data_IF_664272883167
#
_entry.id   IF_664272883167
#
_cell.length_a   1.000
_cell.length_b   1.000
_cell.length_c   1.000
_cell.angle_alpha   90.00
_cell.angle_beta   90.00
_cell.angle_gamma   90.00
#
_symmetry.space_group_name_H-M   'P 1'
#
loop_
_entity.id
_entity.type
_entity.pdbx_description
1 polymer ?
#
# COMPACT_ATOMS: atom_id res chain seq x y z
N UNK A 1 -2.97 12.98 -19.69
CA UNK A 1 -1.93 12.71 -19.03
C UNK A 1 -1.13 11.79 -19.36
N UNK A 2 0.21 12.15 -19.26
CA UNK A 2 1.16 11.69 -20.08
C UNK A 2 1.28 10.02 -19.18
N UNK A 3 1.93 9.45 -19.97
CA UNK A 3 2.16 7.72 -19.13
C UNK A 3 2.97 7.55 -18.28
N UNK A 4 4.01 9.06 -17.98
CA UNK A 4 4.59 8.99 -16.92
C UNK A 4 4.22 9.98 -15.63
N UNK A 5 2.93 10.51 -16.08
CA UNK A 5 2.25 11.34 -14.96
C UNK A 5 1.84 10.55 -14.31
N UNK A 6 1.82 9.50 -13.75
CA UNK A 6 1.42 8.63 -12.75
C UNK A 6 1.11 9.15 -11.11
N UNK A 7 0.05 9.13 -10.72
CA UNK A 7 -0.18 9.76 -9.36
C UNK A 7 -0.14 8.25 -8.72
N UNK A 8 0.74 8.13 -7.51
CA UNK A 8 0.99 7.20 -6.29
C UNK A 8 0.58 7.95 -5.19
N UNK A 9 -0.50 7.45 -4.96
CA UNK A 9 -1.56 7.23 -3.43
C UNK A 9 -1.01 6.27 -2.96
N UNK A 10 -0.96 6.18 -1.26
CA UNK A 10 -0.71 5.71 -0.45
C UNK A 10 -1.43 5.72 0.76
N UNK A 11 -1.86 4.41 1.68
CA UNK A 11 -2.55 5.51 2.91
C UNK A 11 -1.53 5.29 4.02
N UNK A 12 -1.71 6.03 5.17
CA UNK A 12 -0.60 7.06 6.05
C UNK A 12 0.13 5.58 6.28
N UNK A 13 -0.86 3.89 6.76
CA UNK A 13 -0.03 2.91 7.10
C UNK A 13 1.01 2.74 6.07
N UNK A 14 1.16 2.74 4.88
CA UNK A 14 2.79 2.21 4.11
C UNK A 14 3.44 2.55 4.79
N UNK A 15 3.50 3.90 5.42
CA UNK A 15 5.06 4.46 6.16
C UNK A 15 5.35 3.76 6.92
N UNK A 16 4.59 3.12 7.68
CA UNK A 16 4.70 1.85 8.86
C UNK A 16 4.98 0.98 8.21
N UNK A 17 4.27 0.12 7.23
CA UNK A 17 4.77 -1.00 6.81
C UNK A 17 5.98 -1.37 5.92
N UNK A 18 6.51 -0.02 4.91
CA UNK A 18 7.89 0.17 4.40
C UNK A 18 9.23 -0.09 5.92
N UNK A 19 8.64 0.31 6.60
CA UNK A 19 9.92 0.47 7.83
C UNK A 19 9.48 -1.22 8.67
N UNK A 20 8.33 -1.30 8.61
CA UNK A 20 8.36 -3.36 9.22
C UNK A 20 9.33 -3.85 8.03
N UNK A 21 9.00 -3.63 7.15
CA UNK A 21 9.68 -5.10 6.01
C UNK A 21 11.54 -4.69 6.36
N UNK A 22 11.87 -3.27 6.45
CA UNK A 22 13.08 -2.50 6.31
C UNK A 22 13.49 -3.12 7.46
N UNK A 23 12.96 -3.82 8.69
CA UNK A 23 13.10 -4.35 10.09
C UNK A 23 13.38 -5.42 9.83
N UNK A 24 12.27 -6.66 8.81
CA UNK A 24 12.97 -7.72 9.34
C UNK A 24 13.80 -7.74 8.20
N UNK A 25 14.22 -7.00 7.51
CA UNK A 25 15.85 -7.32 6.23
C UNK A 25 17.11 -6.77 7.09
N UNK A 26 16.83 -6.15 8.19
CA UNK A 26 17.93 -5.74 8.96
C UNK A 26 18.10 -6.86 9.90
N UNK A 27 17.09 -7.39 10.38
CA UNK A 27 17.06 -8.33 11.62
C UNK A 27 17.56 -9.65 10.85
N UNK A 28 17.70 -9.72 9.44
CA UNK A 28 18.16 -10.99 8.89
C UNK A 28 19.32 -10.48 8.39
N UNK A 29 19.91 -9.79 9.04
CA UNK A 29 21.54 -9.24 8.52
C UNK A 29 21.35 -9.30 6.96
N UNK A 30 20.58 -9.35 5.95
CA UNK A 30 20.66 -8.75 4.86
C UNK A 30 20.95 -7.69 4.36
N UNK A 31 20.69 -6.59 4.67
CA UNK A 31 20.78 -5.17 4.81
C UNK A 31 21.29 -4.43 6.14
N UNK A 32 22.30 -3.52 6.17
CA UNK A 32 22.77 -2.79 7.60
C UNK A 32 21.87 -1.84 7.94
N UNK A 33 21.62 -1.78 8.90
CA UNK A 33 20.72 -0.34 9.81
C UNK A 33 20.93 0.77 8.86
N UNK A 34 22.54 0.96 8.60
CA UNK A 34 22.19 2.12 7.81
C UNK A 34 22.00 2.16 6.40
N UNK A 35 22.25 1.07 5.67
CA UNK A 35 21.11 1.05 4.32
C UNK A 35 19.89 1.43 4.24
N UNK A 36 19.17 0.70 5.23
CA UNK A 36 18.16 0.56 5.72
C UNK A 36 17.34 2.35 5.79
N UNK A 37 18.35 2.71 6.52
CA UNK A 37 18.26 4.51 7.17
C UNK A 37 18.30 4.88 5.24
N UNK A 38 19.12 4.89 4.76
CA UNK A 38 18.95 5.63 3.36
C UNK A 38 17.61 4.77 2.40
N UNK A 39 17.48 3.69 2.26
CA UNK A 39 15.97 3.42 1.85
C UNK A 39 14.70 4.60 2.20
N UNK A 40 15.23 4.31 3.93
CA UNK A 40 13.97 5.57 4.11
C UNK A 40 13.87 6.90 3.53
N UNK A 41 15.22 7.44 3.77
CA UNK A 41 15.23 9.04 2.63
C UNK A 41 14.92 8.80 1.27
N UNK A 42 14.98 7.64 0.63
CA UNK A 42 14.53 7.19 -1.04
C UNK A 42 13.63 7.40 -1.02
N UNK A 43 12.48 6.54 0.13
CA UNK A 43 11.00 6.26 0.33
C UNK A 43 10.08 8.33 0.12
N UNK A 44 11.12 8.74 0.96
CA UNK A 44 10.28 9.72 1.69
C UNK A 44 10.21 10.95 0.34
N UNK A 45 11.19 10.40 -0.55
CA UNK A 45 11.69 11.62 -2.01
C UNK A 45 10.90 11.51 -2.82
N UNK A 46 9.94 10.13 -2.83
CA UNK A 46 8.83 9.57 -3.81
C UNK A 46 8.29 10.87 -3.76
N UNK A 47 7.41 10.90 -4.83
CA UNK A 47 6.16 11.83 -5.17
C UNK A 47 5.22 10.91 -4.85
N UNK A 48 4.83 10.55 -3.71
CA UNK A 48 3.87 9.52 -3.10
C UNK A 48 2.70 11.03 -2.64
N UNK A 49 1.63 10.65 -3.12
CA UNK A 49 -0.07 11.82 -1.72
C UNK A 49 -0.27 10.57 -1.03
N UNK A 50 0.39 10.72 0.56
CA UNK A 50 -0.29 10.08 1.31
C UNK A 50 -1.39 10.39 1.71
N UNK A 51 -2.37 9.60 2.50
CA UNK A 51 -3.79 9.98 3.00
C UNK A 51 -4.30 9.19 4.01
N UNK A 52 -4.72 10.09 4.96
CA UNK A 52 -5.45 9.41 6.14
C UNK A 52 -6.54 8.49 6.04
N UNK A 53 -6.49 7.66 7.03
CA UNK A 53 -7.66 6.63 6.71
C UNK A 53 -8.91 6.75 7.78
N UNK A 54 -9.01 7.73 8.99
CA UNK A 54 -9.90 7.43 9.36
C UNK A 54 -11.10 7.51 9.11
N UNK A 55 -11.25 8.78 7.97
CA UNK A 55 -12.79 8.50 7.07
C UNK A 55 -12.93 7.06 6.35
N UNK A 56 -12.20 6.33 6.26
CA UNK A 56 -12.04 4.63 5.56
C UNK A 56 -12.78 3.68 6.29
N UNK A 57 -12.33 3.84 8.21
CA UNK A 57 -12.56 2.90 9.03
C UNK A 57 -13.91 1.89 8.42
N UNK A 58 -15.06 2.65 8.69
CA UNK A 58 -16.46 2.19 8.24
C UNK A 58 -16.10 0.95 7.08
N UNK A 59 -15.83 1.87 5.80
CA UNK A 59 -15.89 0.59 4.46
C UNK A 59 -14.02 -0.61 4.98
N UNK A 60 -13.35 -0.07 5.49
CA UNK A 60 -12.16 -1.00 6.16
C UNK A 60 -13.03 -2.00 6.97
N UNK A 61 -13.71 -2.05 8.12
CA UNK A 61 -14.25 -2.67 8.48
C UNK A 61 -15.45 -3.98 7.88
N UNK A 62 -15.89 -2.79 7.12
CA UNK A 62 -17.01 -3.76 5.91
C UNK A 62 -16.71 -4.77 4.97
N UNK A 63 -15.37 -3.99 4.69
CA UNK A 63 -14.34 -5.31 3.57
C UNK A 63 -14.13 -6.90 4.57
N UNK A 64 -14.54 -6.50 5.76
CA UNK A 64 -14.05 -8.25 6.84
C UNK A 64 -14.21 -9.54 6.15
N UNK A 65 -14.77 -9.65 5.82
CA UNK A 65 -15.38 -10.97 4.78
C UNK A 65 -14.00 -11.24 3.78
N UNK A 66 -13.37 -10.52 3.60
CA UNK A 66 -12.47 -11.00 1.89
C UNK A 66 -11.33 -10.33 2.36
N UNK A 67 -10.75 -9.63 3.41
CA UNK A 67 -9.93 -8.57 3.78
C UNK A 67 -9.47 -8.61 4.76
N UNK A 68 -8.20 -8.85 5.34
CA UNK A 68 -8.13 -7.97 6.64
C UNK A 68 -7.71 -6.72 6.72
N UNK A 69 -7.47 -6.26 7.90
CA UNK A 69 -7.43 -4.81 7.85
C UNK A 69 -6.65 -3.70 7.08
N UNK A 70 -5.06 -4.57 7.08
CA UNK A 70 -4.43 -3.75 6.44
C UNK A 70 -4.77 -3.52 5.11
N UNK A 71 -4.73 -4.85 4.31
CA UNK A 71 -5.54 -5.46 3.29
C UNK A 71 -6.23 -4.38 2.60
N UNK A 72 -7.39 -4.29 3.35
CA UNK A 72 -8.81 -3.41 3.33
C UNK A 72 -8.34 -1.62 3.71
N UNK A 73 -7.76 -1.38 3.98
CA UNK A 73 -7.15 -0.47 3.98
C UNK A 73 -6.79 0.27 2.79
N UNK A 74 -6.15 -0.32 1.91
CA UNK A 74 -5.46 -0.40 0.70
C UNK A 74 -6.81 -0.36 -0.43
N UNK A 75 -7.29 -1.69 -0.19
CA UNK A 75 -8.86 -1.73 -1.20
C UNK A 75 -9.61 -0.61 -1.22
N UNK A 76 -9.64 -0.25 0.19
CA UNK A 76 -10.71 1.04 0.67
C UNK A 76 -10.41 2.46 0.14
N UNK A 77 -9.04 2.85 0.38
CA UNK A 77 -8.56 3.99 -0.36
C UNK A 77 -8.57 4.47 -2.03
N UNK A 78 -8.73 2.91 -2.76
CA UNK A 78 -8.70 2.48 -4.25
C UNK A 78 -9.82 3.00 -4.73
N UNK A 79 -10.71 2.80 -3.77
CA UNK A 79 -11.95 2.63 -4.12
C UNK A 79 -12.42 4.10 -4.21
N UNK A 80 -12.11 4.62 -3.15
CA UNK A 80 -11.97 6.14 -2.74
C UNK A 80 -12.00 7.22 -3.71
N UNK A 81 -10.51 6.90 -4.25
CA UNK A 81 -10.17 7.55 -5.38
C UNK A 81 -10.50 7.18 -7.10
N UNK A 82 -10.88 5.97 -6.79
CA UNK A 82 -11.54 5.41 -8.10
C UNK A 82 -10.03 5.29 -8.68
N UNK A 83 -9.20 4.79 -8.49
CA UNK A 83 -7.62 4.46 -8.91
C UNK A 83 -7.77 2.86 -9.05
N UNK A 84 -6.79 1.93 -9.83
CA UNK A 84 -6.76 0.81 -9.54
C UNK A 84 -5.51 0.75 -8.01
N UNK A 85 -5.58 -1.14 -7.88
CA UNK A 85 -4.66 -1.17 -6.77
C UNK A 85 -3.04 -1.78 -7.61
N UNK A 86 -2.16 -1.09 -7.23
CA UNK A 86 -0.66 -1.85 -7.55
C UNK A 86 -0.23 -2.86 -6.43
N UNK A 87 0.11 -4.17 -6.89
CA UNK A 87 0.20 -4.90 -6.05
C UNK A 87 1.21 -6.36 -6.75
N UNK A 88 1.98 -6.45 -5.97
CA UNK A 88 2.83 -7.70 -6.62
C UNK A 88 2.47 -9.06 -5.26
N UNK A 89 1.36 -8.51 -4.58
CA UNK A 89 0.83 -10.24 -3.91
C UNK A 89 -0.51 -10.81 -4.82
N UNK A 90 -0.08 -11.81 -5.43
CA UNK A 90 -0.99 -12.50 -6.31
C UNK A 90 -2.19 -12.36 -5.68
N UNK A 91 -2.16 -13.74 -4.31
CA UNK A 91 -3.34 -13.86 -3.38
C UNK A 91 -4.57 -12.28 -3.58
N UNK A 92 -3.86 -11.31 -2.91
CA UNK A 92 -4.70 -9.80 -2.68
C UNK A 92 -5.12 -9.60 -4.29
N UNK A 93 -4.00 -9.46 -5.40
CA UNK A 93 -5.31 -9.31 -6.11
C UNK A 93 -5.75 -10.28 -6.76
N UNK A 94 -6.31 -11.77 -6.82
CA UNK A 94 -7.10 -12.03 -7.12
C UNK A 94 -8.27 -11.75 -6.27
N UNK A 95 -8.04 -11.67 -4.90
CA UNK A 95 -9.37 -11.26 -4.07
C UNK A 95 -9.97 -9.84 -3.90
N UNK A 96 -8.58 -9.20 -4.91
CA UNK A 96 -10.12 -7.65 -5.28
C UNK A 96 -10.20 -8.36 -6.19
N UNK A 97 -9.58 -9.13 -7.14
CA UNK A 97 -10.72 -8.81 -8.51
C UNK A 97 -12.23 -9.50 -8.26
N UNK A 98 -12.29 -10.46 -7.18
CA UNK A 98 -13.52 -11.13 -6.90
C UNK A 98 -14.46 -10.39 -6.35
N UNK A 99 -14.02 -9.42 -5.50
CA UNK A 99 -15.06 -9.01 -4.40
C UNK A 99 -15.22 -7.70 -4.46
N UNK A 100 -14.56 -6.96 -5.73
CA UNK A 100 -14.29 -5.78 -5.90
C UNK A 100 -14.33 -5.77 -7.62
N UNK A 101 -14.83 -3.62 -7.77
CA UNK A 101 -14.75 -3.88 -9.34
C UNK A 101 -13.39 -3.06 -9.56
N UNK A 102 -12.24 -2.66 -8.70
CA UNK A 102 -10.85 -1.82 -8.36
C UNK A 102 -10.29 -2.93 -9.61
N UNK A 103 -9.44 -2.16 -10.45
CA UNK A 103 -8.37 -2.70 -11.48
C UNK A 103 -7.35 -3.25 -10.55
N UNK A 104 -6.46 -4.14 -10.85
CA UNK A 104 -5.58 -4.46 -10.66
C UNK A 104 -4.17 -4.50 -11.26
N UNK A 105 -2.92 -3.67 -10.75
CA UNK A 105 -1.67 -3.92 -11.39
C UNK A 105 -0.83 -4.30 -10.93
N UNK A 106 0.17 -5.26 -11.69
CA UNK A 106 1.24 -5.92 -11.14
C UNK A 106 2.19 -5.03 -10.23
#
# INVERSE_FOLDING_TARGET
MRADDVDLHVPALCDVEVVAGLRRTVLRQAVSGERAGEAIQDYLDLPISRHGHSQLLTRILGLRPNFSAYDATYVALAERLAAALLTADERLARAVRTNTEIRTLP
#
